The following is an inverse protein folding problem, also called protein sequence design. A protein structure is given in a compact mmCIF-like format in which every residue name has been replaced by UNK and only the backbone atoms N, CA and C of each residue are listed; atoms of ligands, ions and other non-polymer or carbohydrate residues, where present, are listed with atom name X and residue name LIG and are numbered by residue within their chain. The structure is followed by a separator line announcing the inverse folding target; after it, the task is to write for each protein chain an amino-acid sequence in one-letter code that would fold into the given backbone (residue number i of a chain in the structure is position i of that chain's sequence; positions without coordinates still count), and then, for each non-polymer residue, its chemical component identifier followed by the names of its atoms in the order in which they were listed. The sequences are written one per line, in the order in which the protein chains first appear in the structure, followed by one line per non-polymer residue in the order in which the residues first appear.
data_IF_282387044911
#
_entry.id   IF_282387044911
#
_cell.length_a   1.000
_cell.length_b   1.000
_cell.length_c   1.000
_cell.angle_alpha   90.00
_cell.angle_beta   90.00
_cell.angle_gamma   90.00
#
_symmetry.space_group_name_H-M   'P 1'
#
loop_
_entity.id
_entity.type
_entity.pdbx_description
1 polymer ?
#
# COMPACT_ATOMS: atom_id res chain seq x y z
N UNK A 1 -10.23 -18.72 -2.55
CA UNK A 1 -8.48 -18.04 -2.16
C UNK A 1 -9.33 -17.02 -3.28
N UNK A 2 -8.99 -15.69 -2.88
CA UNK A 2 -9.34 -14.34 -3.67
C UNK A 2 -8.28 -14.54 -4.48
N UNK A 3 -8.36 -14.56 -5.84
CA UNK A 3 -8.65 -14.39 -7.09
C UNK A 3 -7.99 -12.97 -7.27
N UNK A 4 -6.66 -12.47 -7.87
CA UNK A 4 -6.67 -10.83 -7.62
C UNK A 4 -5.82 -11.26 -9.29
N UNK A 5 -5.73 -10.09 -10.22
CA UNK A 5 -5.07 -10.18 -11.12
C UNK A 5 -4.10 -8.93 -10.80
N UNK A 6 -2.76 -8.97 -11.05
CA UNK A 6 -1.81 -7.74 -11.00
C UNK A 6 -0.86 -7.62 -12.31
N UNK A 7 -0.92 -6.32 -12.84
CA UNK A 7 0.10 -5.84 -13.73
C UNK A 7 0.52 -4.72 -12.83
N UNK A 8 2.18 -4.91 -13.49
CA UNK A 8 3.13 -3.59 -13.03
C UNK A 8 4.23 -3.22 -13.87
N UNK A 9 4.20 -2.69 -14.10
CA UNK A 9 5.68 -1.84 -15.28
C UNK A 9 6.57 -0.79 -14.49
N UNK A 10 7.77 -1.39 -14.39
CA UNK A 10 8.59 -0.36 -14.10
C UNK A 10 9.73 0.16 -15.05
N UNK A 11 10.99 0.59 -14.84
CA UNK A 11 11.55 1.07 -15.63
C UNK A 11 12.60 0.19 -16.43
N UNK A 12 13.10 -0.24 -17.50
CA UNK A 12 14.24 -0.74 -18.16
C UNK A 12 13.35 -1.97 -18.15
N UNK A 13 11.76 -2.13 -19.04
CA UNK A 13 11.12 -3.03 -19.64
C UNK A 13 10.58 -4.06 -18.46
N UNK A 14 11.13 -3.76 -17.13
CA UNK A 14 10.65 -4.59 -16.16
C UNK A 14 8.66 -4.83 -15.74
N UNK A 15 8.50 -6.03 -15.91
CA UNK A 15 7.33 -5.97 -15.83
C UNK A 15 7.07 -7.05 -14.99
N UNK A 16 5.86 -7.14 -14.10
CA UNK A 16 5.13 -8.84 -13.09
C UNK A 16 4.06 -8.46 -14.06
N UNK A 17 3.19 -9.49 -13.92
CA UNK A 17 2.03 -10.40 -14.78
C UNK A 17 1.48 -11.18 -13.47
N UNK A 18 0.51 -11.22 -12.65
CA UNK A 18 -0.01 -11.72 -11.78
C UNK A 18 -1.48 -12.30 -12.21
N UNK A 19 -2.14 -13.82 -12.57
CA UNK A 19 -3.32 -13.65 -12.42
C UNK A 19 -3.56 -15.36 -11.51
N UNK A 20 -4.83 -15.23 -12.21
CA UNK A 20 -5.17 -17.01 -10.77
C UNK A 20 -4.26 -17.89 -10.94
N UNK A 21 -3.96 -17.69 -12.63
CA UNK A 21 -3.45 -19.37 -12.90
C UNK A 21 -2.22 -19.01 -13.87
N UNK A 22 -1.50 -17.92 -13.69
CA UNK A 22 0.32 -17.79 -14.22
C UNK A 22 0.52 -16.61 -13.49
N UNK A 23 1.78 -16.67 -13.34
CA UNK A 23 2.74 -15.34 -13.07
C UNK A 23 3.51 -15.46 -14.60
N UNK A 24 4.08 -14.33 -15.19
CA UNK A 24 4.74 -13.75 -15.71
C UNK A 24 5.62 -12.88 -15.52
N UNK A 25 7.09 -12.66 -15.59
CA UNK A 25 7.92 -11.24 -15.33
C UNK A 25 8.91 -11.08 -15.90
N UNK A 26 9.51 -9.97 -16.06
CA UNK A 26 10.67 -9.93 -16.66
C UNK A 26 11.49 -8.53 -16.25
N UNK A 27 13.02 -8.75 -16.09
CA UNK A 27 13.45 -7.44 -15.68
C UNK A 27 12.99 -6.85 -14.31
N UNK A 28 12.85 -8.30 -13.42
CA UNK A 28 12.43 -7.21 -12.13
C UNK A 28 13.62 -6.79 -11.03
N UNK A 29 13.85 -5.82 -10.03
CA UNK A 29 15.25 -5.83 -9.21
C UNK A 29 15.56 -7.48 -8.76
N UNK A 30 16.62 -7.22 -8.58
CA UNK A 30 17.14 -9.09 -8.54
C UNK A 30 17.04 -9.65 -7.51
N UNK A 31 16.50 -9.03 -6.11
CA UNK A 31 15.99 -9.45 -5.01
C UNK A 31 14.85 -9.78 -5.21
N UNK A 32 13.38 -9.39 -5.88
CA UNK A 32 12.12 -9.71 -6.40
C UNK A 32 12.35 -11.08 -7.30
N UNK A 33 13.38 -11.03 -8.28
CA UNK A 33 13.49 -11.81 -9.07
C UNK A 33 14.05 -13.19 -8.17
N UNK A 34 15.20 -13.39 -7.51
CA UNK A 34 15.57 -14.11 -6.27
C UNK A 34 14.12 -14.92 -5.26
N UNK A 35 13.18 -13.61 -4.91
CA UNK A 35 11.91 -14.29 -4.62
C UNK A 35 11.20 -15.43 -5.42
N UNK A 36 11.07 -15.31 -6.39
CA UNK A 36 10.42 -16.11 -7.70
C UNK A 36 11.03 -17.60 -7.89
N UNK A 37 12.18 -17.45 -7.34
CA UNK A 37 13.12 -18.39 -8.31
C UNK A 37 13.73 -19.08 -6.27
N UNK A 38 13.03 -18.60 -5.13
CA UNK A 38 13.24 -19.56 -4.24
C UNK A 38 12.62 -20.79 -3.99
N UNK A 39 13.47 -21.61 -3.43
CA UNK A 39 13.28 -22.88 -3.20
C UNK A 39 12.63 -23.00 -1.17
N UNK A 40 11.75 -23.21 -0.97
CA UNK A 40 10.26 -23.75 -1.28
C UNK A 40 9.88 -22.55 -1.94
N UNK A 41 8.94 -23.17 -3.11
CA UNK A 41 8.16 -21.73 -3.84
C UNK A 41 7.82 -20.79 -2.85
N UNK A 42 6.96 -19.19 -3.06
CA UNK A 42 6.53 -18.89 -2.62
C UNK A 42 4.73 -19.50 -3.14
N UNK A 43 3.72 -19.00 -2.49
CA UNK A 43 2.55 -19.01 -2.24
C UNK A 43 1.42 -18.37 -3.65
N UNK A 44 1.70 -16.67 -3.15
CA UNK A 44 1.10 -15.94 -4.20
C UNK A 44 2.07 -14.68 -3.50
N UNK A 45 1.66 -13.44 -4.57
CA UNK A 45 1.93 -12.04 -4.61
C UNK A 45 1.08 -11.57 -4.14
N UNK A 46 0.29 -10.89 -3.34
CA UNK A 46 -0.24 -9.72 -2.96
C UNK A 46 -0.55 -8.90 -2.99
N UNK A 47 0.71 -8.05 -3.27
CA UNK A 47 0.68 -6.73 -4.09
C UNK A 47 2.31 -6.06 -4.14
N UNK A 48 2.62 -6.17 -5.46
CA UNK A 48 3.65 -5.12 -6.20
C UNK A 48 3.67 -4.14 -6.67
N UNK A 49 4.21 -3.32 -6.30
CA UNK A 49 4.23 -2.29 -6.95
C UNK A 49 6.08 -2.08 -7.27
N UNK A 50 6.33 -1.35 -8.51
CA UNK A 50 7.52 -0.73 -8.67
C UNK A 50 7.59 0.61 -8.95
N UNK A 51 8.81 1.86 -8.65
CA UNK A 51 8.92 2.90 -8.63
C UNK A 51 10.09 3.28 -9.61
N UNK A 52 10.80 4.48 -9.73
CA UNK A 52 11.84 5.00 -10.42
C UNK A 52 13.14 4.63 -9.61
N UNK A 53 14.23 4.79 -9.56
CA UNK A 53 15.45 4.23 -9.18
C UNK A 53 15.37 3.17 -8.39
N UNK A 54 15.18 2.20 -9.21
CA UNK A 54 14.98 0.76 -8.27
C UNK A 54 14.00 0.70 -6.97
N UNK A 55 13.25 1.80 -7.22
CA UNK A 55 12.36 1.46 -5.47
C UNK A 55 11.48 0.50 -5.86
N UNK A 56 10.82 -0.36 -4.91
CA UNK A 56 9.78 -1.33 -5.05
C UNK A 56 9.50 -1.97 -3.42
N UNK A 57 8.03 -2.48 -3.35
CA UNK A 57 7.37 -2.84 -2.46
C UNK A 57 7.05 -3.98 -2.67
N UNK A 58 6.85 -5.48 -2.21
CA UNK A 58 6.38 -6.63 -2.29
C UNK A 58 5.95 -7.18 -1.04
N UNK A 59 4.72 -7.32 -0.92
CA UNK A 59 4.15 -8.31 0.04
C UNK A 59 3.59 -9.69 -0.79
N UNK A 60 3.96 -10.85 -0.41
CA UNK A 60 3.82 -12.28 -0.83
C UNK A 60 3.32 -13.24 0.79
N UNK A 61 3.13 -14.43 0.14
CA UNK A 61 2.52 -15.24 1.14
C UNK A 61 3.77 -16.07 0.76
N UNK A 62 4.76 -16.81 1.67
CA UNK A 62 5.91 -18.01 1.72
C UNK A 62 4.96 -19.23 1.39
N UNK A 63 6.04 -19.86 1.32
CA UNK A 63 5.30 -21.60 1.36
C UNK A 63 4.37 -22.10 2.67
N UNK A 64 4.75 -21.67 3.75
CA UNK A 64 4.06 -21.74 4.90
C UNK A 64 2.52 -21.00 4.94
N UNK A 65 2.78 -20.04 4.15
CA UNK A 65 1.57 -18.96 3.92
C UNK A 65 1.68 -18.22 4.97
N UNK A 66 2.82 -17.80 5.83
CA UNK A 66 3.47 -16.43 6.07
C UNK A 66 3.03 -15.45 5.03
N UNK A 67 2.33 -14.14 5.75
CA UNK A 67 2.27 -13.29 4.73
C UNK A 67 3.61 -12.02 5.40
N UNK A 68 4.58 -12.30 4.49
CA UNK A 68 5.74 -10.99 4.12
C UNK A 68 6.10 -10.40 3.47
N UNK A 69 6.50 -9.54 3.52
CA UNK A 69 7.02 -8.43 2.69
C UNK A 69 8.37 -7.73 2.52
N UNK A 70 8.62 -7.55 1.61
CA UNK A 70 10.50 -7.05 1.05
C UNK A 70 10.26 -5.55 0.14
N UNK A 71 11.12 -4.82 0.40
CA UNK A 71 10.84 -3.55 -0.21
C UNK A 71 12.10 -2.52 -0.08
N UNK A 72 12.42 -1.83 -1.01
CA UNK A 72 13.93 -0.76 -1.21
C UNK A 72 13.56 0.57 -1.92
N UNK A 73 14.16 1.25 -1.57
CA UNK A 73 14.55 2.65 -1.65
C UNK A 73 12.83 3.59 -2.01
N UNK A 74 12.26 3.19 -0.78
CA UNK A 74 10.95 3.58 -0.70
C UNK A 74 10.71 5.12 0.01
N UNK A 75 10.15 6.14 -0.21
CA UNK A 75 9.93 7.27 -0.15
C UNK A 75 9.88 6.93 1.69
N UNK A 76 10.80 8.17 2.54
CA UNK A 76 10.90 8.10 4.18
C UNK A 76 9.14 8.09 4.73
N UNK A 77 8.29 9.11 4.38
CA UNK A 77 7.33 8.97 5.03
C UNK A 77 6.31 7.91 4.47
N UNK A 78 6.51 6.95 3.75
CA UNK A 78 6.01 5.85 3.12
C UNK A 78 6.56 4.51 4.20
N UNK A 79 7.99 5.10 4.20
CA UNK A 79 8.51 3.94 5.50
C UNK A 79 7.89 4.00 7.00
N UNK A 80 8.24 5.52 7.35
CA UNK A 80 7.47 6.03 8.37
C UNK A 80 6.04 5.84 8.73
N UNK A 81 5.03 5.71 7.18
CA UNK A 81 3.86 5.03 7.64
C UNK A 81 3.88 3.75 7.70
N UNK A 82 4.44 3.15 6.97
CA UNK A 82 4.64 1.30 7.12
C UNK A 82 5.11 0.56 8.63
N UNK A 83 5.89 1.14 9.15
CA UNK A 83 6.38 1.03 10.49
C UNK A 83 6.05 1.56 11.78
N UNK A 84 5.69 3.16 11.66
CA UNK A 84 5.59 3.93 12.96
C UNK A 84 6.35 3.55 13.83
N UNK A 85 7.88 3.80 13.70
CA UNK A 85 9.11 3.28 14.58
C UNK A 85 8.87 1.72 15.20
N UNK A 86 8.02 1.05 14.78
CA UNK A 86 8.17 -0.40 15.35
C UNK A 86 9.41 -0.76 14.29
N UNK A 87 10.13 -2.29 14.64
CA UNK A 87 10.94 -2.60 13.63
C UNK A 87 10.52 -3.94 12.82
N UNK A 88 9.38 -3.81 12.47
CA UNK A 88 8.59 -4.52 11.41
C UNK A 88 7.49 -4.02 11.08
N UNK A 89 6.85 -4.09 10.07
CA UNK A 89 5.81 -3.26 9.39
C UNK A 89 4.37 -3.78 10.19
N UNK A 90 4.02 -2.88 10.63
CA UNK A 90 2.47 -2.70 11.19
C UNK A 90 1.11 -2.88 10.52
N UNK A 91 1.56 -2.69 9.26
CA UNK A 91 0.03 -2.60 8.61
C UNK A 91 -0.22 -3.99 7.80
N UNK A 92 -1.77 -3.50 7.25
CA UNK A 92 -1.95 -4.93 7.30
C UNK A 92 -1.93 -5.60 5.59
N UNK A 93 -0.82 -6.10 5.76
CA UNK A 93 -0.18 -6.12 3.91
C UNK A 93 -1.16 -7.19 3.28
N UNK A 94 -2.12 -7.66 4.44
CA UNK A 94 -3.41 -8.57 3.12
C UNK A 94 -4.27 -7.40 2.75
N UNK A 95 -4.59 -6.07 3.05
CA UNK A 95 -5.35 -5.00 2.09
C UNK A 95 -4.23 -4.12 1.81
N UNK A 96 -2.70 -3.96 2.42
CA UNK A 96 -2.43 -2.60 1.98
C UNK A 96 -2.08 -2.32 0.21
N UNK A 97 -2.22 -1.82 -0.09
CA UNK A 97 -1.90 -1.05 -1.61
C UNK A 97 -1.08 0.06 -1.93
N UNK A 98 -0.06 -0.04 -2.71
CA UNK A 98 0.52 0.86 -2.71
C UNK A 98 1.12 1.47 -4.66
N UNK A 99 1.07 2.65 -4.42
CA UNK A 99 1.15 3.04 -5.81
C UNK A 99 2.43 4.32 -5.36
N UNK A 100 3.26 3.89 -6.28
CA UNK A 100 4.77 4.95 -6.62
C UNK A 100 4.91 5.21 -7.79
N UNK A 101 5.37 7.11 -7.39
CA UNK A 101 4.79 7.81 -8.56
C UNK A 101 6.34 7.95 -8.85
N UNK A 102 6.88 9.00 -9.91
CA UNK A 102 7.80 9.74 -9.55
C UNK A 102 7.74 10.93 -8.63
N UNK A 103 9.28 11.29 -8.87
CA UNK A 103 9.76 11.93 -7.40
C UNK A 103 9.70 11.78 -6.20
N UNK A 104 9.81 10.36 -5.87
CA UNK A 104 9.23 9.88 -4.36
C UNK A 104 7.60 10.06 -4.02
N UNK A 105 6.67 10.61 -5.12
CA UNK A 105 5.38 10.45 -5.01
C UNK A 105 4.86 9.65 -4.44
N UNK A 106 4.01 9.03 -3.32
CA UNK A 106 3.55 7.86 -3.27
C UNK A 106 2.20 7.91 -3.22
N UNK A 107 1.00 6.84 -3.07
CA UNK A 107 -0.64 6.46 -2.59
C UNK A 107 -0.61 5.42 -1.78
N UNK A 108 -0.57 5.55 -0.60
CA UNK A 108 -0.76 4.00 0.56
C UNK A 108 -1.91 3.85 0.78
N UNK A 109 -2.48 2.86 0.87
CA UNK A 109 -3.65 2.69 1.64
C UNK A 109 -3.95 1.13 2.13
N UNK A 110 -4.64 1.72 3.27
CA UNK A 110 -4.66 -0.84 3.96
C UNK A 110 -6.49 -0.28 4.57
N UNK A 111 -6.91 -1.82 5.23
CA UNK A 111 -7.96 -1.08 6.04
C UNK A 111 -8.43 0.02 6.63
N UNK A 112 -7.51 0.30 7.34
CA UNK A 112 -7.20 1.09 8.56
C UNK A 112 -7.23 2.75 8.01
N UNK A 113 -6.42 2.94 7.52
CA UNK A 113 -5.76 3.93 6.97
C UNK A 113 -5.50 4.40 5.76
N UNK A 114 -5.14 5.62 5.25
CA UNK A 114 -4.02 6.18 3.98
C UNK A 114 -3.07 7.00 4.25
N UNK A 115 -2.32 6.87 3.06
CA UNK A 115 -0.98 8.22 3.90
C UNK A 115 -0.92 8.28 2.42
N UNK A 116 -0.11 9.43 1.94
CA UNK A 116 0.12 9.79 0.85
C UNK A 116 1.20 11.42 0.80
N UNK A 117 2.21 11.53 -0.33
CA UNK A 117 3.37 12.39 -0.21
C UNK A 117 3.75 12.66 -1.53
N UNK A 118 3.73 14.07 -1.34
CA UNK A 118 4.17 14.23 -3.04
C UNK A 118 3.76 14.37 -4.13
N UNK A 119 2.39 13.81 -3.93
CA UNK A 119 1.28 13.25 -5.23
C UNK A 119 1.09 14.93 -6.01
N UNK A 120 0.31 14.69 -7.32
CA UNK A 120 -0.10 15.69 -7.95
C UNK A 120 -1.28 16.87 -7.21
N UNK A 121 -0.79 18.01 -7.50
CA UNK A 121 -2.06 18.86 -6.54
C UNK A 121 -3.40 18.83 -7.29
N UNK A 122 -3.98 18.36 -8.27
CA UNK A 122 -5.20 17.91 -8.73
C UNK A 122 -5.51 16.54 -8.04
N UNK A 123 -4.32 15.46 -7.99
CA UNK A 123 -4.87 14.20 -6.58
C UNK A 123 -4.89 14.64 -5.42
N UNK A 124 -4.22 15.48 -4.42
CA UNK A 124 -3.91 15.94 -3.68
C UNK A 124 -5.48 16.56 -3.28
N UNK A 125 -5.90 17.46 -4.27
CA UNK A 125 -6.99 18.11 -3.79
C UNK A 125 -8.17 17.20 -3.99
N UNK A 126 -8.10 16.19 -4.97
CA UNK A 126 -9.13 15.18 -4.59
C UNK A 126 -9.34 14.24 -3.76
N UNK A 127 -7.95 14.04 -3.41
CA UNK A 127 -8.38 13.70 -1.80
C UNK A 127 -8.89 14.13 -0.54
N UNK A 128 -8.05 15.14 -0.45
CA UNK A 128 -8.59 16.50 0.38
C UNK A 128 -10.32 16.31 0.48
N UNK A 129 -10.84 16.63 -0.82
CA UNK A 129 -12.01 16.94 -1.07
C UNK A 129 -12.76 15.45 -0.36
N UNK A 130 -12.60 14.46 -0.28
CA UNK A 130 -13.09 13.10 -0.01
C UNK A 130 -12.80 12.21 1.51
N UNK A 131 -12.25 12.98 2.17
CA UNK A 131 -11.69 12.74 3.62
C UNK A 131 -12.88 13.23 4.37
N UNK A 132 -13.00 12.81 4.92
CA UNK A 132 -13.81 13.09 6.22
C UNK A 132 -13.16 13.27 7.62
N UNK A 133 -12.08 12.15 7.79
CA UNK A 133 -11.47 12.58 8.56
C UNK A 133 -10.05 11.70 8.58
N UNK A 134 -8.94 12.04 9.05
CA UNK A 134 -7.71 11.45 8.87
C UNK A 134 -6.60 11.58 10.07
N UNK A 135 -6.08 10.65 10.81
CA UNK A 135 -5.02 10.78 11.45
C UNK A 135 -4.19 9.84 10.96
N UNK A 136 -2.87 9.28 12.03
CA UNK A 136 -1.98 8.37 11.81
C UNK A 136 -2.25 6.94 11.54
N UNK A 137 -3.51 6.36 12.35
CA UNK A 137 -4.05 5.33 12.32
C UNK A 137 -5.55 4.85 11.54
N UNK A 138 -6.20 5.97 11.30
CA UNK A 138 -7.34 6.03 10.65
C UNK A 138 -7.42 7.02 9.65
N UNK A 139 -8.18 6.40 8.32
CA UNK A 139 -8.46 7.10 7.54
C UNK A 139 -9.92 7.41 7.54
N UNK A 140 -11.00 8.15 7.82
CA UNK A 140 -12.19 8.04 7.50
C UNK A 140 -12.80 8.38 6.62
N UNK A 141 -13.64 7.53 4.82
CA UNK A 141 -13.85 8.42 3.81
C UNK A 141 -15.41 9.39 3.57
N UNK A 142 -15.93 9.66 3.02
CA UNK A 142 -17.33 10.31 2.63
C UNK A 142 -17.97 9.46 2.17
N UNK A 143 -19.69 9.16 2.31
CA UNK A 143 -20.26 8.54 1.96
C UNK A 143 -19.76 6.87 2.64
N UNK A 144 -19.85 6.76 4.19
CA UNK A 144 -19.71 5.63 4.57
C UNK A 144 -18.32 4.79 4.13
N UNK A 145 -17.18 5.16 3.51
CA UNK A 145 -16.43 4.63 2.65
C UNK A 145 -16.34 4.23 0.95
N UNK A 146 -17.45 4.67 0.42
CA UNK A 146 -17.44 4.83 -0.84
C UNK A 146 -17.31 5.72 -1.72
N UNK A 147 -16.28 6.95 -1.06
CA UNK A 147 -15.49 7.72 -2.08
C UNK A 147 -13.98 7.18 -1.20
N UNK A 148 -13.99 6.51 -1.13
CA UNK A 148 -12.38 6.21 -0.62
C UNK A 148 -11.31 5.58 -2.21
N UNK A 149 -10.51 6.26 -2.47
CA UNK A 149 -9.64 5.62 -3.14
C UNK A 149 -9.49 4.07 -3.57
N UNK A 150 -9.60 3.47 -4.26
CA UNK A 150 -9.15 1.78 -4.21
C UNK A 150 -8.26 1.71 -5.25
N UNK A 151 -8.25 2.43 -6.00
CA UNK A 151 -7.19 2.34 -6.82
C UNK A 151 -6.34 3.62 -7.76
N UNK A 152 -5.32 4.10 -7.19
CA UNK A 152 -4.53 5.35 -7.71
C UNK A 152 -2.95 4.80 -8.53
N UNK A 153 -3.26 5.42 -9.71
CA UNK A 153 -1.90 5.62 -10.51
C UNK A 153 -1.14 6.71 -11.02
N UNK A 154 0.18 6.80 -10.37
CA UNK A 154 0.85 8.00 -10.64
C UNK A 154 1.77 7.94 -12.07
N UNK A 155 1.86 8.95 -12.58
CA UNK A 155 2.44 8.84 -13.99
C UNK A 155 3.72 10.16 -13.98
N UNK A 156 4.26 10.49 -14.92
CA UNK A 156 4.99 11.11 -15.20
C UNK A 156 4.55 12.67 -15.25
N UNK A 157 5.11 13.70 -15.26
CA UNK A 157 4.69 15.41 -15.67
C UNK A 157 3.16 15.62 -14.33
N UNK A 158 2.81 15.05 -13.22
CA UNK A 158 2.08 15.05 -12.27
C UNK A 158 0.89 14.28 -13.26
N UNK A 159 0.83 13.86 -14.09
CA UNK A 159 -0.18 12.38 -14.38
C UNK A 159 -0.51 11.82 -13.13
N UNK A 160 -1.94 11.42 -13.02
CA UNK A 160 -2.79 10.80 -12.37
C UNK A 160 -4.03 10.29 -12.85
N UNK A 161 -4.34 8.77 -12.42
CA UNK A 161 -5.79 8.28 -12.32
C UNK A 161 -6.19 7.96 -10.58
N UNK A 162 -7.29 8.06 -10.63
CA UNK A 162 -7.61 7.81 -9.38
C UNK A 162 -9.27 7.18 -9.49
N UNK A 163 -9.71 6.08 -9.04
CA UNK A 163 -11.20 5.76 -8.62
C UNK A 163 -11.20 5.12 -7.82
N UNK A 164 -12.45 5.40 -7.18
CA UNK A 164 -13.34 5.10 -5.74
C UNK A 164 -13.84 4.24 -5.41
N UNK A 165 -14.51 3.61 -4.62
CA UNK A 165 -15.22 2.46 -4.43
C UNK A 165 -16.55 2.51 -5.14
N UNK A 166 -16.92 3.93 -4.98
CA UNK A 166 -18.16 4.31 -5.77
C UNK A 166 -18.09 4.05 -7.08
N UNK A 167 -17.66 3.80 -7.77
CA UNK A 167 -17.07 4.14 -9.21
C UNK A 167 -16.58 5.43 -9.63
N UNK A 168 -16.53 6.24 -8.97
CA UNK A 168 -15.97 7.79 -9.15
C UNK A 168 -14.74 7.97 -9.06
N UNK A 169 -14.42 9.12 -9.72
CA UNK A 169 -12.56 9.12 -9.70
C UNK A 169 -12.30 10.68 -9.98
N UNK A 170 -11.19 10.61 -10.60
CA UNK A 170 -10.56 11.89 -11.36
C UNK A 170 -9.32 11.25 -11.62
N UNK A 171 -8.95 12.31 -12.91
CA UNK A 171 -7.80 11.89 -14.20
C UNK A 171 -6.81 13.82 -14.39
N UNK A 172 -6.15 13.46 -14.27
CA UNK A 172 -5.06 14.70 -15.26
C UNK A 172 -4.13 13.60 -15.77
N UNK A 173 -4.36 13.64 -17.25
CA UNK A 173 -3.27 13.57 -18.20
C UNK A 173 -2.87 14.86 -18.98
N UNK A 174 -1.66 14.77 -18.00
CA UNK A 174 -1.37 16.18 -18.89
C UNK A 174 -0.71 16.12 -20.15
N UNK A 175 -1.24 16.72 -21.11
CA UNK A 175 -0.79 16.89 -22.40
C UNK A 175 0.63 18.04 -22.41
N UNK A 176 1.53 17.40 -22.55
CA UNK A 176 2.58 18.44 -22.47
C UNK A 176 2.41 19.47 -23.89
N UNK A 177 2.34 20.85 -22.93
CA UNK A 177 2.28 22.05 -23.95
C UNK A 177 2.78 22.05 -25.55
N UNK A 178 2.22 21.74 -26.13
CA UNK A 178 2.76 21.62 -27.37
C UNK A 178 3.13 22.99 -27.74
N UNK A 179 4.72 23.56 -26.99
CA UNK A 179 4.80 24.57 -27.30
C UNK A 179 6.07 25.02 -28.86
N UNK A 180 4.86 24.98 -30.36
CA UNK A 180 5.31 25.43 -31.09
C UNK A 180 6.23 24.79 -31.70
N UNK A 181 6.30 23.29 -32.25
CA UNK A 181 6.92 22.86 -33.21
C UNK A 181 6.00 22.56 -34.31
N UNK A 182 5.20 23.49 -34.64
CA UNK A 182 4.94 23.58 -36.21
C UNK A 182 5.83 23.55 -36.89
N UNK A 183 6.66 22.41 -37.71
CA UNK A 183 7.35 22.44 -38.28
C UNK A 183 7.78 21.06 -39.37
N UNK A 184 7.68 19.83 -38.71
CA UNK A 184 8.14 18.56 -39.36
C UNK A 184 6.88 17.68 -39.39
N UNK A 185 6.26 17.65 -40.55
CA UNK A 185 4.91 17.06 -40.95
C UNK A 185 5.47 15.45 -41.04
N UNK A 186 5.12 14.62 -39.89
CA UNK A 186 5.41 13.33 -40.10
C UNK A 186 4.21 12.90 -40.09
N UNK A 187 4.01 11.69 -41.07
CA UNK A 187 2.53 11.09 -41.53
C UNK A 187 2.79 9.73 -40.20
N UNK A 188 2.11 10.10 -38.88
CA UNK A 188 1.77 9.86 -37.98
C UNK A 188 1.27 10.57 -37.06
N UNK A 189 0.12 10.48 -36.50
CA UNK A 189 -0.45 11.42 -35.77
C UNK A 189 0.73 11.45 -34.55
N UNK A 190 0.71 13.31 -33.40
CA UNK A 190 1.59 13.73 -32.43
C UNK A 190 1.56 12.86 -31.46
N UNK A 191 1.57 11.53 -31.63
CA UNK A 191 1.67 10.68 -30.30
C UNK A 191 0.68 11.04 -29.40
N UNK A 192 -0.34 11.63 -29.17
CA UNK A 192 -1.29 12.28 -28.24
C UNK A 192 -2.73 11.86 -28.58
N UNK A 193 -3.22 11.57 -29.99
CA UNK A 193 -4.29 10.44 -30.10
C UNK A 193 -5.17 9.52 -29.23
N UNK A 194 -4.17 8.99 -28.84
CA UNK A 194 -4.28 7.93 -27.85
C UNK A 194 -5.02 8.25 -26.32
N UNK A 195 -4.32 9.63 -25.87
CA UNK A 195 -4.05 10.02 -24.20
C UNK A 195 -5.73 11.07 -25.21
N UNK A 196 -5.57 11.64 -25.66
CA UNK A 196 -6.99 12.14 -26.19
C UNK A 196 -7.91 11.55 -26.81
N UNK A 197 -8.03 10.43 -26.65
CA UNK A 197 -8.91 9.57 -26.95
C UNK A 197 -9.59 8.99 -25.64
N UNK A 198 -8.51 8.81 -24.49
CA UNK A 198 -8.71 8.15 -23.42
C UNK A 198 -9.30 8.99 -22.58
N UNK A 199 -9.25 10.45 -22.73
CA UNK A 199 -9.85 11.65 -22.11
C UNK A 199 -10.92 11.54 -22.46
N UNK A 200 -11.45 12.00 -23.67
CA UNK A 200 -12.77 11.94 -24.41
C UNK A 200 -13.73 10.38 -23.47
N UNK A 201 -13.05 9.78 -23.63
CA UNK A 201 -13.73 8.20 -23.40
C UNK A 201 -14.53 8.28 -21.48
N UNK A 202 -12.93 9.17 -21.01
CA UNK A 202 -13.46 9.27 -19.19
C UNK A 202 -13.90 10.88 -19.31
N UNK A 203 -14.24 11.66 -20.14
CA UNK A 203 -14.99 13.02 -19.69
C UNK A 203 -16.75 12.56 -20.43
N UNK A 204 -16.42 11.49 -21.10
CA UNK A 204 -18.06 10.81 -21.34
C UNK A 204 -18.25 9.71 -20.63
N UNK A 205 -17.70 9.02 -19.50
CA UNK A 205 -18.12 7.84 -18.99
C UNK A 205 -18.36 8.57 -17.33
N UNK A 206 -20.11 8.38 -17.30
CA UNK A 206 -20.72 8.95 -16.09
C UNK A 206 -19.93 8.39 -14.94
N UNK A 207 -20.00 6.97 -15.17
CA UNK A 207 -18.94 5.91 -13.89
C UNK A 207 -17.67 5.36 -14.47
N UNK A 208 -16.94 5.07 -13.85
CA UNK A 208 -15.81 4.45 -13.81
C UNK A 208 -16.04 2.96 -13.47
N UNK A 209 -16.77 2.29 -13.70
CA UNK A 209 -17.03 0.95 -13.10
C UNK A 209 -16.94 0.01 -14.09
N UNK A 210 -17.02 0.56 -15.35
CA UNK A 210 -17.02 0.01 -16.42
C UNK A 210 -15.45 0.04 -16.82
N UNK A 211 -14.77 1.02 -16.46
CA UNK A 211 -13.47 1.18 -16.78
C UNK A 211 -13.44 0.17 -15.30
N UNK A 212 -12.63 -1.30 -16.07
CA UNK A 212 -12.27 -1.99 -15.09
C UNK A 212 -10.69 -1.74 -13.77
N UNK A 213 -11.66 -1.44 -12.67
CA UNK A 213 -10.69 -1.54 -11.94
C UNK A 213 -11.46 -1.87 -10.49
N UNK A 214 -10.59 -2.72 -9.62
CA UNK A 214 -10.67 -3.26 -8.39
C UNK A 214 -12.03 -3.72 -7.63
N UNK A 215 -12.63 -4.86 -7.20
CA UNK A 215 -12.55 -4.78 -5.45
C UNK A 215 -12.07 -6.04 -5.09
N UNK A 216 -11.60 -5.93 -3.82
CA UNK A 216 -11.44 -7.50 -2.75
C UNK A 216 -12.23 -7.43 -1.23
N UNK A 217 -13.01 -8.34 -1.18
CA UNK A 217 -13.45 -9.04 0.49
C UNK A 217 -13.71 -10.02 0.61
N UNK A 218 -13.80 -10.91 1.42
CA UNK A 218 -13.95 -12.15 1.80
C UNK A 218 -15.24 -12.00 2.42
N UNK A 219 -16.14 -12.84 2.16
CA UNK A 219 -17.14 -13.89 2.71
C UNK A 219 -17.27 -15.37 2.02
N UNK A 220 -17.46 -16.20 2.36
CA UNK A 220 -17.16 -17.76 2.39
C UNK A 220 -18.59 -17.92 0.99
N UNK A 221 -17.67 -18.14 -0.22
CA UNK A 221 -18.63 -19.69 -1.04
C UNK A 221 -18.38 -18.63 -2.82
N UNK A 222 -17.42 -19.58 -3.15
CA UNK A 222 -17.37 -19.63 -4.51
C UNK A 222 -17.35 -18.36 -5.22
N UNK A 223 -16.81 -17.13 -6.00
CA UNK A 223 -16.68 -16.77 -7.14
C UNK A 223 -15.68 -15.88 -7.50
N UNK A 224 -15.17 -16.22 -8.27
CA UNK A 224 -13.47 -15.31 -8.84
C UNK A 224 -14.06 -13.79 -9.18
N UNK A 225 -13.02 -13.15 -8.18
CA UNK A 225 -13.04 -11.79 -8.72
C UNK A 225 -11.45 -10.81 -9.32
N UNK A 226 -11.77 -10.05 -10.35
CA UNK A 226 -10.65 -9.53 -10.87
C UNK A 226 -10.48 -8.57 -11.03
N UNK A 227 -9.22 -7.78 -10.94
CA UNK A 227 -8.92 -6.39 -11.25
C UNK A 227 -8.07 -6.41 -12.41
N UNK A 228 -8.56 -5.35 -12.93
CA UNK A 228 -7.75 -4.56 -14.36
C UNK A 228 -7.80 -3.58 -14.15
N UNK A 229 -6.76 -2.61 -14.63
CA UNK A 229 -6.64 -1.47 -14.06
C UNK A 229 -6.06 -0.45 -15.78
N UNK A 230 -6.31 1.06 -15.03
CA UNK A 230 -5.45 2.17 -16.13
C UNK A 230 -4.15 2.15 -15.67
N UNK A 231 -3.03 1.81 -16.58
CA UNK A 231 -1.29 1.50 -15.33
C UNK A 231 -0.98 2.68 -16.46
N UNK A 232 -0.38 4.03 -15.71
CA UNK A 232 0.41 4.89 -16.36
C UNK A 232 1.91 4.53 -15.98
N UNK A 233 2.96 5.08 -17.08
CA UNK A 233 4.63 4.36 -17.15
C UNK A 233 4.85 5.55 -16.16
N UNK A 234 5.64 5.28 -15.46
CA UNK A 234 6.74 6.33 -14.38
C UNK A 234 8.00 6.17 -15.89
N UNK A 235 8.02 5.62 -16.14
CA UNK A 235 9.27 6.06 -17.73
C UNK A 235 8.68 6.53 -19.36
N UNK A 236 7.51 6.36 -19.67
CA UNK A 236 7.08 7.20 -20.27
C UNK A 236 5.95 7.78 -20.29
N UNK A 237 6.29 9.08 -20.03
CA UNK A 237 4.56 10.13 -19.79
C UNK A 237 3.60 10.10 -20.67
N UNK A 238 4.01 9.41 -22.03
CA UNK A 238 3.26 9.08 -23.08
C UNK A 238 2.21 7.55 -22.96
N UNK A 239 2.65 6.98 -22.21
CA UNK A 239 2.31 5.71 -22.53
C UNK A 239 1.50 4.71 -21.20
N UNK A 240 -0.07 4.48 -21.68
CA UNK A 240 -0.48 3.69 -20.79
C UNK A 240 -1.10 2.42 -21.27
N UNK A 241 -1.57 1.59 -20.33
CA UNK A 241 -2.56 0.15 -20.59
C UNK A 241 -3.87 0.86 -19.88
N UNK A 242 -4.98 0.68 -20.90
CA UNK A 242 -6.36 0.30 -20.28
C UNK A 242 -6.57 -0.84 -20.37
N UNK A 243 -7.43 -1.29 -19.18
CA UNK A 243 -8.25 -2.44 -19.53
C UNK A 243 -9.29 -2.91 -19.21
N UNK A 244 -10.65 -3.40 -19.81
CA UNK A 244 -11.54 -2.99 -19.48
C UNK A 244 -12.28 -4.10 -18.83
N UNK A 245 -13.58 -3.82 -18.57
CA UNK A 245 -14.35 -5.18 -18.11
C UNK A 245 -15.03 -6.55 -19.24
N UNK A 246 -14.78 -6.24 -20.58
CA UNK A 246 -15.11 -6.79 -21.06
C UNK A 246 -13.95 -7.44 -21.97
N UNK A 247 -12.54 -7.22 -21.15
CA UNK A 247 -11.58 -7.77 -21.27
C UNK A 247 -10.59 -7.66 -22.24
N UNK A 248 -11.28 -6.48 -23.21
CA UNK A 248 -10.50 -5.58 -24.22
C UNK A 248 -9.38 -4.83 -23.67
N UNK A 249 -8.23 -4.86 -24.30
CA UNK A 249 -7.38 -4.58 -23.61
C UNK A 249 -6.84 -3.46 -24.42
N UNK A 250 -6.86 -1.37 -24.19
CA UNK A 250 -6.36 -0.71 -24.79
C UNK A 250 -4.75 0.00 -24.37
N UNK A 251 -3.74 0.11 -25.55
CA UNK A 251 -2.97 0.51 -24.89
C UNK A 251 -2.16 1.63 -26.40
N UNK A 252 -1.39 2.42 -26.05
CA UNK A 252 -0.71 3.32 -26.81
C UNK A 252 1.14 2.50 -26.63
N UNK A 253 1.35 1.78 -25.86
CA UNK A 253 2.68 1.57 -26.19
C UNK A 253 3.19 1.29 -27.53
N UNK A 254 4.41 1.35 -27.59
CA UNK A 254 5.30 1.59 -28.84
C UNK A 254 4.94 -0.30 -29.07
N UNK A 255 5.18 -0.36 -30.31
CA UNK A 255 4.69 -1.75 -31.31
C UNK A 255 6.08 -2.60 -30.82
N UNK A 256 7.18 -2.80 -30.20
CA UNK A 256 7.99 -3.32 -29.86
C UNK A 256 7.77 -3.81 -28.40
N UNK A 257 6.94 -3.66 -27.85
CA UNK A 257 6.46 -4.00 -26.42
C UNK A 257 4.97 -4.98 -26.44
N UNK A 258 4.45 -4.61 -27.99
CA UNK A 258 3.20 -5.40 -27.38
C UNK A 258 3.33 -6.76 -28.31
N UNK A 259 4.63 -7.73 -28.17
CA UNK A 259 4.80 -8.67 -28.92
C UNK A 259 4.44 -9.61 -27.86
N UNK A 260 4.63 -9.34 -26.84
CA UNK A 260 4.22 -10.23 -25.60
C UNK A 260 2.93 -9.89 -24.97
N UNK A 261 2.55 -8.77 -25.48
CA UNK A 261 1.12 -8.30 -25.34
C UNK A 261 -0.25 -9.00 -25.95
N UNK A 262 -0.19 -9.04 -26.81
CA UNK A 262 -0.67 -9.90 -27.93
C UNK A 262 -0.84 -11.14 -27.44
N UNK A 263 0.49 -11.76 -26.68
CA UNK A 263 0.33 -13.47 -26.47
C UNK A 263 -0.52 -13.78 -25.12
N UNK A 264 -0.21 -12.49 -24.39
CA UNK A 264 -1.17 -12.17 -23.07
C UNK A 264 -2.96 -12.20 -23.47
N UNK A 265 -3.10 -10.98 -24.68
CA UNK A 265 -4.95 -10.55 -24.29
C UNK A 265 -5.73 -11.93 -24.65
N UNK A 266 -5.11 -13.54 -25.80
CA UNK A 266 -6.14 -14.25 -25.84
C UNK A 266 -5.95 -14.89 -24.70
N UNK A 267 -5.24 -14.83 -23.33
CA UNK A 267 -5.40 -15.70 -22.41
C UNK A 267 -5.89 -14.69 -21.29
N UNK A 268 -5.83 -13.89 -21.65
CA UNK A 268 -6.86 -13.05 -20.72
C UNK A 268 -8.71 -13.89 -20.24
N UNK A 269 -9.10 -14.27 -18.83
CA UNK A 269 -10.31 -14.73 -19.05
C UNK A 269 -11.57 -13.93 -18.97
N UNK A 270 -12.42 -14.11 -19.57
CA UNK A 270 -13.85 -13.06 -19.29
C UNK A 270 -14.45 -12.35 -18.13
N UNK A 271 -14.29 -11.52 -17.99
CA UNK A 271 -14.60 -10.92 -16.64
C UNK A 271 -16.56 -10.68 -16.38
N UNK A 272 -16.44 -10.36 -14.77
CA UNK A 272 -18.13 -10.27 -14.12
C UNK A 272 -17.64 -9.23 -12.76
N UNK A 273 -18.60 -7.83 -13.01
CA UNK A 273 -18.64 -7.21 -11.92
C UNK A 273 -19.97 -7.21 -10.85
N UNK A 274 -19.32 -6.95 -9.66
CA UNK A 274 -20.85 -6.56 -8.73
C UNK A 274 -20.34 -5.67 -7.92
N UNK A 275 -21.38 -4.68 -7.82
CA UNK A 275 -21.49 -3.33 -7.47
C UNK A 275 -22.24 -3.51 -6.12
N UNK A 276 -21.63 -3.79 -5.26
CA UNK A 276 -22.23 -3.84 -3.76
C UNK A 276 -21.11 -3.46 -2.40
N UNK A 277 -21.57 -2.33 -1.94
CA UNK A 277 -20.67 -1.91 -0.53
C UNK A 277 -20.38 -2.91 0.21
N UNK A 278 -19.32 -2.96 1.30
CA UNK A 278 -19.07 -3.94 1.95
C UNK A 278 -19.80 -3.81 2.83
N UNK A 279 -20.01 -4.39 3.76
CA UNK A 279 -21.18 -4.45 4.49
C UNK A 279 -20.33 -3.96 6.49
N UNK A 280 -20.95 -3.36 7.02
CA UNK A 280 -19.70 -3.54 8.13
C UNK A 280 -19.39 -4.32 8.69
N UNK A 281 -17.82 -4.82 8.85
CA UNK A 281 -17.66 -6.08 9.72
C UNK A 281 -18.08 -6.07 11.16
N UNK A 282 -18.85 -7.16 11.37
CA UNK A 282 -18.95 -7.83 12.70
C UNK A 282 -17.38 -7.40 13.53
N UNK A 283 -18.18 -6.64 14.43
CA UNK A 283 -16.91 -5.87 15.65
C UNK A 283 -16.18 -7.17 16.10
N UNK A 284 -15.31 -6.58 16.82
CA UNK A 284 -14.57 -7.73 17.31
C UNK A 284 -15.56 -8.42 18.38
N UNK A 285 -15.25 -9.43 18.46
CA UNK A 285 -16.06 -9.91 19.53
C UNK A 285 -15.25 -9.81 20.84
N UNK A 286 -15.12 -9.09 21.75
CA UNK A 286 -14.70 -8.48 22.57
C UNK A 286 -14.47 -10.13 23.60
N UNK A 287 -13.26 -11.15 23.86
CA UNK A 287 -13.58 -12.07 24.74
C UNK A 287 -13.74 -12.03 25.50
N UNK A 288 -14.93 -12.57 26.06
CA UNK A 288 -15.67 -12.69 27.25
C UNK A 288 -15.47 -12.58 28.63
N UNK A 289 -15.15 -11.81 28.81
CA UNK A 289 -13.60 -11.92 30.33
C UNK A 289 -14.85 -13.57 30.58
N UNK A 290 -13.58 -14.30 31.31
CA UNK A 290 -14.19 -15.87 31.66
C UNK A 290 -15.33 -15.14 32.81
N UNK A 291 -16.60 -15.50 33.46
CA UNK A 291 -17.06 -14.94 34.32
C UNK A 291 -16.31 -15.79 35.99
N UNK A 292 -16.57 -15.17 36.98
CA UNK A 292 -15.75 -15.38 37.89
C UNK A 292 -16.67 -17.01 38.18
N UNK A 293 -15.79 -17.76 38.08
CA UNK A 293 -16.31 -19.10 38.97
C UNK A 293 -16.64 -18.93 40.05
N UNK A 294 -17.80 -19.73 40.69
CA UNK A 294 -18.55 -19.35 42.05
C UNK A 294 -17.65 -20.17 42.76
N UNK A 295 -16.81 -19.28 43.99
CA UNK A 295 -15.33 -19.72 44.60
C UNK A 295 -16.57 -21.15 45.67
N UNK A 296 -15.69 -22.15 45.63
CA UNK A 296 -16.89 -23.14 46.97
C UNK A 296 -16.57 -22.85 48.48
N UNK A 297 -17.68 -22.96 49.25
CA UNK A 297 -17.97 -22.42 50.45
C UNK A 297 -15.97 -22.83 51.14
N UNK A 298 -15.94 -21.97 51.87
CA UNK A 298 -14.55 -22.55 52.59
C UNK A 298 -14.99 -22.81 53.79
N UNK A 299 -13.99 -24.10 54.21
CA UNK A 299 -13.58 -24.60 55.54
C UNK A 299 -13.50 -23.45 56.60
N UNK A 300 -14.38 -23.14 57.70
CA UNK A 300 -13.35 -22.07 58.81
C UNK A 300 -12.17 -23.15 59.56
N UNK A 301 -11.09 -23.03 59.15
CA UNK A 301 -9.72 -23.56 59.75
C UNK A 301 -9.78 -22.31 60.92
N UNK A 302 -9.70 -23.00 62.18
CA UNK A 302 -9.40 -22.11 63.43
C UNK A 302 -8.01 -21.49 63.99
N UNK A 303 -8.67 -20.26 64.44
CA UNK A 303 -7.57 -19.84 65.04
C UNK A 303 -6.53 -19.99 65.98
N UNK A 304 -4.95 -19.96 65.72
CA UNK A 304 -4.19 -20.04 66.70
C UNK A 304 -3.11 -18.50 66.94
N UNK A 305 -3.84 -17.91 68.05
CA UNK A 305 -2.98 -16.54 68.51
C UNK A 305 -1.51 -17.11 68.86
N UNK A 306 -0.48 -16.30 68.31
CA UNK A 306 0.59 -15.56 69.53
C UNK A 306 0.76 -14.55 69.88
N UNK A 307 1.25 -13.58 70.45
CA UNK A 307 1.66 -11.96 70.78
C UNK A 307 2.85 -11.44 70.90
N UNK A 308 3.02 -10.13 70.42
CA UNK A 308 4.33 -9.94 70.46
C UNK A 308 4.48 -8.59 70.39
N UNK A 309 3.93 -8.08 71.46
CA UNK A 309 4.27 -6.23 71.90
C UNK A 309 6.00 -6.16 71.35
N UNK A 310 6.29 -4.89 70.91
CA UNK A 310 7.25 -3.82 71.40
C UNK A 310 7.18 -2.39 70.84
N UNK A 311 7.08 -1.59 71.78
CA UNK A 311 6.78 0.52 71.48
C UNK A 311 8.25 0.72 71.77
N UNK A 312 8.44 1.79 71.32
CA UNK A 312 7.65 2.98 71.18
C UNK A 312 8.59 3.97 70.11
N UNK A 313 7.67 4.88 70.05
CA UNK A 313 8.27 6.66 69.16
C UNK A 313 9.55 6.83 70.17
N UNK A 314 10.60 7.98 69.90
CA UNK A 314 11.34 8.55 70.16
C UNK A 314 11.26 10.29 69.17
N UNK A 315 11.46 11.02 69.81
CA UNK A 315 11.20 12.39 69.28
C UNK A 315 12.85 12.99 68.45
N UNK A 316 12.52 14.09 67.63
CA UNK A 316 13.59 15.02 67.52
C UNK A 316 14.66 15.14 67.22
N UNK A 317 15.86 15.16 66.16
CA UNK A 317 17.20 15.93 66.64
C UNK A 317 17.97 15.50 65.34
N UNK A 318 18.76 16.71 64.96
CA UNK A 318 19.62 16.87 63.76
C UNK A 318 20.51 16.00 63.74
N UNK A 319 20.49 15.91 62.03
CA UNK A 319 22.17 14.97 61.24
C UNK A 319 23.22 14.58 62.35
N UNK A 320 23.97 13.67 61.79
CA UNK A 320 24.50 13.58 60.48
C UNK A 320 24.97 12.39 59.60
N UNK A 321 25.48 12.66 58.55
CA UNK A 321 26.25 11.69 57.35
C UNK A 321 26.35 10.42 57.98
N UNK A 322 26.74 8.85 57.03
CA UNK A 322 26.88 8.21 57.14
C UNK A 322 26.87 7.71 55.72
N UNK A 323 27.19 7.38 54.36
CA UNK A 323 27.74 6.11 53.59
C UNK A 323 27.49 5.30 53.56
N UNK A 324 26.61 4.62 52.83
CA UNK A 324 26.91 2.69 52.43
C UNK A 324 26.08 2.66 51.63
N UNK A 325 26.07 3.02 50.28
CA UNK A 325 25.73 2.43 48.77
C UNK A 325 27.02 2.06 48.26
N UNK A 326 26.81 0.92 47.07
CA UNK A 326 27.85 0.51 46.40
C UNK A 326 27.57 0.89 45.09
N UNK A 327 28.87 1.41 44.44
CA UNK A 327 28.87 1.61 42.95
C UNK A 327 28.24 0.43 41.67
N UNK A 328 27.45 1.07 41.39
CA UNK A 328 27.10 0.72 39.80
C UNK A 328 27.93 1.03 38.96
N UNK A 329 27.98 0.48 37.64
CA UNK A 329 29.25 0.46 36.27
C UNK A 329 29.03 1.43 35.61
N UNK A 330 30.19 2.70 35.90
CA UNK A 330 30.25 3.41 34.42
C UNK A 330 29.66 3.57 33.28
N UNK A 331 29.11 3.73 32.08
CA UNK A 331 28.59 3.76 30.96
C UNK A 331 29.98 4.28 30.43
N UNK A 332 30.83 4.36 29.25
CA UNK A 332 31.64 4.64 28.31
C UNK A 332 30.69 5.47 27.35
N UNK A 333 30.97 7.02 27.31
CA UNK A 333 30.46 7.58 26.19
C UNK A 333 31.65 7.55 24.81
N UNK A 334 30.86 6.76 23.62
CA UNK A 334 31.33 7.05 21.88
C UNK A 334 31.52 8.66 21.73
N UNK A 335 32.48 9.06 21.72
CA UNK A 335 32.21 10.38 20.51
C UNK A 335 31.50 9.71 19.02
N UNK A 336 31.00 10.59 18.74
CA UNK A 336 30.56 10.43 17.35
C UNK A 336 31.39 11.47 16.44
N UNK A 337 31.75 11.14 15.50
CA UNK A 337 32.57 12.00 14.43
C UNK A 337 31.71 12.90 13.63
N UNK A 338 32.31 14.25 13.28
CA UNK A 338 31.60 15.65 12.59
C UNK A 338 31.55 15.32 11.69
N UNK A 339 30.33 15.46 11.23
CA UNK A 339 29.64 15.36 9.79
C UNK A 339 30.64 17.09 8.93
N UNK A 340 30.76 16.61 7.92
CA UNK A 340 31.75 18.08 7.33
C UNK A 340 30.75 17.81 6.22
N UNK A 341 30.26 19.30 5.58
CA UNK A 341 29.40 19.98 4.75
C UNK A 341 30.98 19.74 3.51
N UNK A 342 30.18 19.24 2.30
CA UNK A 342 30.96 19.48 1.38
C UNK A 342 29.67 19.83 0.26
N UNK A 343 29.56 21.20 0.31
CA UNK A 343 28.88 21.57 -1.42
C UNK A 343 29.85 21.10 -2.67
N UNK A 344 29.58 21.62 -3.88
CA UNK A 344 29.79 21.65 -5.20
C UNK A 344 30.24 20.52 -5.75
N UNK A 345 29.70 19.71 -6.86
CA UNK A 345 29.99 20.25 -8.25
C UNK A 345 28.04 20.64 -9.11
#
# INVERSE_FOLDING_TARGET
MTISTTFVLGSKEAYFFNSPTHWAWHNLPPDIEALFTKTPPIRDVIELTLGGNQTYFVSYRDHDGQILCKHYNLPNPLVEYLYASHPAVIRDLSTLSISLGPYESYYAWDRTSASWSNVPPGLEKSLLNRVESHDAWRTTWKADGYEAPCFVSLGNDGAYFLRTVSGGGGWDFKLPKVEGRSGLGVMGGDGWDGIRGTNQFLEQSSDFTAIAVGFKFLVLNLKTDFRQAVHLMPSQANAYVLVLTDGKTFSNLPEHTWADYAKMADSLPSFVQHSAPLPPMPAPQIPTQPRPQPQPPGYAQSQRRQPGNCCPSAETGMNPLHTCCPPAPMARPWPMPPINSLLQR
#
